data_IF_233092654130
#
_entry.id   IF_233092654130
#
_cell.length_a   1.000
_cell.length_b   1.000
_cell.length_c   1.000
_cell.angle_alpha   90.00
_cell.angle_beta   90.00
_cell.angle_gamma   90.00
#
_symmetry.space_group_name_H-M   'P 1'
#
loop_
_entity.id
_entity.type
_entity.pdbx_description
1 polymer ?
#
# COMPACT_ATOMS: atom_id res chain seq x y z
N UNK A 1 -10.62 -2.57 -12.57
CA UNK A 1 -8.90 -3.52 -12.63
C UNK A 1 -9.57 -4.03 -13.46
N UNK A 2 -9.42 -5.53 -13.43
CA UNK A 2 -9.41 -6.68 -14.10
C UNK A 2 -10.23 -6.38 -15.18
N UNK A 3 -11.63 -6.16 -15.51
CA UNK A 3 -11.97 -5.94 -16.87
C UNK A 3 -11.42 -4.69 -17.94
N UNK A 4 -11.01 -3.69 -17.18
CA UNK A 4 -10.04 -3.00 -17.77
C UNK A 4 -9.07 -3.27 -18.88
N UNK A 5 -8.51 -4.36 -17.81
CA UNK A 5 -7.31 -5.63 -18.62
C UNK A 5 -7.76 -6.54 -19.20
N UNK A 6 -8.44 -6.75 -19.11
CA UNK A 6 -9.31 -7.93 -19.72
C UNK A 6 -8.91 -9.46 -19.50
N UNK A 7 -8.68 -9.24 -18.23
CA UNK A 7 -7.94 -10.38 -17.17
C UNK A 7 -6.53 -10.26 -17.43
N UNK A 8 -6.00 -9.44 -18.27
CA UNK A 8 -4.21 -9.65 -18.17
C UNK A 8 -3.28 -8.75 -17.38
N UNK A 9 -2.91 -9.24 -16.09
CA UNK A 9 -2.59 -8.52 -15.00
C UNK A 9 -1.53 -9.35 -14.44
N UNK A 10 -0.20 -9.21 -14.03
CA UNK A 10 0.64 -9.52 -13.63
C UNK A 10 1.13 -9.59 -12.28
N UNK A 11 0.46 -8.18 -11.77
CA UNK A 11 0.47 -7.65 -10.34
C UNK A 11 -0.84 -6.40 -10.20
N UNK A 12 -0.98 -6.43 -8.90
CA UNK A 12 -1.74 -5.16 -8.44
C UNK A 12 -0.88 -5.02 -7.14
N UNK A 13 -0.42 -3.53 -6.95
CA UNK A 13 0.24 -3.02 -6.18
C UNK A 13 -0.73 -1.97 -5.20
N UNK A 14 -0.48 -2.30 -3.40
CA UNK A 14 -1.96 -1.21 -3.22
C UNK A 14 -1.14 -0.96 -1.56
N UNK A 15 -0.85 0.27 -1.41
CA UNK A 15 -1.13 0.82 0.21
C UNK A 15 -2.17 -0.14 1.43
N UNK A 16 -1.46 -0.36 1.95
CA UNK A 16 -2.29 -0.55 3.67
C UNK A 16 -2.43 0.52 4.66
N UNK A 17 -3.89 0.42 5.33
CA UNK A 17 -3.88 0.89 6.28
C UNK A 17 -5.05 0.16 7.05
N UNK A 18 -6.02 0.48 6.63
CA UNK A 18 -7.49 -0.31 7.73
C UNK A 18 -7.54 -1.56 6.92
N UNK A 19 -6.81 -1.89 5.90
CA UNK A 19 -6.76 -2.92 4.59
C UNK A 19 -8.03 -3.65 4.19
N UNK A 20 -9.16 -2.84 4.06
CA UNK A 20 -10.38 -2.86 3.43
C UNK A 20 -9.72 -2.92 1.51
N UNK A 21 -8.75 -2.17 1.14
CA UNK A 21 -8.48 -1.93 -0.13
C UNK A 21 -7.66 -3.46 -0.46
N UNK A 22 -6.75 -3.67 0.03
CA UNK A 22 -5.90 -4.74 -0.26
C UNK A 22 -6.47 -5.87 0.24
N UNK A 23 -7.06 -6.05 1.21
CA UNK A 23 -7.94 -7.14 1.17
C UNK A 23 -9.08 -7.45 0.13
N UNK A 24 -10.30 -6.76 0.36
CA UNK A 24 -10.92 -7.13 -0.81
C UNK A 24 -10.09 -7.97 -2.34
N UNK A 25 -9.18 -6.73 -2.52
CA UNK A 25 -8.00 -7.14 -3.69
C UNK A 25 -7.64 -8.60 -3.93
N UNK A 26 -7.07 -8.67 -2.25
CA UNK A 26 -6.54 -10.17 -2.38
C UNK A 26 -7.59 -10.98 -2.65
N UNK A 27 -8.39 -11.22 -1.80
CA UNK A 27 -9.58 -11.77 -1.95
C UNK A 27 -10.26 -12.06 -3.50
N UNK A 28 -10.90 -11.02 -4.48
CA UNK A 28 -10.98 -11.20 -5.59
C UNK A 28 -10.11 -11.61 -6.53
N UNK A 29 -9.21 -11.20 -6.79
CA UNK A 29 -7.97 -11.76 -7.63
C UNK A 29 -7.08 -13.00 -7.27
N UNK A 30 -7.06 -13.63 -5.86
CA UNK A 30 -6.85 -14.78 -5.40
C UNK A 30 -7.87 -15.83 -5.94
N UNK A 31 -8.91 -15.51 -6.41
CA UNK A 31 -10.38 -16.60 -6.83
C UNK A 31 -10.37 -16.33 -8.50
N UNK A 32 -9.83 -15.17 -8.83
CA UNK A 32 -10.13 -14.92 -9.98
C UNK A 32 -9.17 -14.65 -11.34
N UNK A 33 -8.17 -14.70 -10.72
CA UNK A 33 -6.79 -14.85 -11.59
C UNK A 33 -5.35 -14.75 -10.64
N UNK A 34 -5.71 -16.29 -9.83
CA UNK A 34 -5.01 -16.92 -9.00
C UNK A 34 -3.33 -16.41 -9.33
N UNK A 35 -2.83 -16.43 -10.53
CA UNK A 35 -1.44 -15.69 -11.01
C UNK A 35 -1.49 -14.76 -11.34
N UNK A 36 -2.05 -13.35 -10.42
CA UNK A 36 -1.64 -12.28 -10.33
C UNK A 36 -1.21 -11.99 -8.91
N UNK A 37 0.28 -11.53 -8.88
CA UNK A 37 0.99 -11.29 -7.88
C UNK A 37 0.40 -9.86 -7.21
N UNK A 38 -0.17 -9.82 -5.68
CA UNK A 38 -0.91 -8.82 -4.98
C UNK A 38 0.60 -8.59 -3.85
N UNK A 39 1.21 -7.46 -4.18
CA UNK A 39 1.74 -6.62 -3.47
C UNK A 39 1.01 -5.70 -2.32
N UNK A 40 1.70 -5.43 -1.09
CA UNK A 40 1.11 -4.25 -0.47
C UNK A 40 2.33 -3.32 -0.31
N UNK A 41 1.89 -2.48 0.15
CA UNK A 41 2.91 -1.66 0.58
C UNK A 41 2.76 -0.77 2.33
N UNK A 42 4.03 -0.51 2.84
CA UNK A 42 3.54 -0.52 4.76
C UNK A 42 4.43 0.57 4.71
N UNK A 43 4.48 1.56 5.83
CA UNK A 43 5.47 2.19 6.34
C UNK A 43 6.65 1.84 7.27
N UNK A 44 7.89 1.97 7.14
CA UNK A 44 8.56 1.56 8.47
C UNK A 44 8.18 2.34 9.71
N UNK A 45 8.35 1.34 10.74
CA UNK A 45 7.35 1.73 11.98
C UNK A 45 5.45 1.24 12.21
N UNK A 46 5.07 1.15 10.80
CA UNK A 46 3.94 0.65 11.07
C UNK A 46 3.95 -1.47 11.73
N UNK A 47 2.84 -1.67 12.21
CA UNK A 47 2.91 -3.08 12.56
C UNK A 47 1.88 -3.98 12.50
N UNK A 48 1.58 -3.25 10.91
CA UNK A 48 0.24 -4.46 10.01
C UNK A 48 1.13 -5.54 9.92
N UNK A 49 2.14 -5.91 9.01
CA UNK A 49 2.81 -6.46 9.03
C UNK A 49 3.87 -7.31 10.26
N UNK A 50 3.83 -6.57 11.16
CA UNK A 50 5.16 -6.65 12.86
C UNK A 50 6.11 -6.11 11.88
N UNK A 51 7.16 -6.16 13.10
CA UNK A 51 8.44 -5.52 13.05
C UNK A 51 8.26 -4.32 14.03
N UNK A 52 9.20 -3.36 14.04
CA UNK A 52 9.35 -2.22 15.23
C UNK A 52 8.71 -1.40 14.90
N UNK A 53 7.71 -0.88 15.92
CA UNK A 53 6.52 0.29 15.42
C UNK A 53 7.18 1.63 16.38
N UNK A 54 7.30 2.46 15.61
CA UNK A 54 7.82 4.13 15.66
C UNK A 54 7.01 4.33 14.49
N UNK A 55 6.92 6.45 14.98
CA UNK A 55 6.29 7.61 14.66
C UNK A 55 6.49 7.33 13.06
N UNK A 56 6.32 7.74 12.07
CA UNK A 56 6.51 8.10 10.69
C UNK A 56 5.61 8.91 9.76
N UNK A 57 5.65 9.73 9.16
CA UNK A 57 5.50 11.18 8.31
C UNK A 57 4.43 10.68 7.74
N UNK A 58 4.40 9.33 6.72
CA UNK A 58 3.27 9.38 5.77
C UNK A 58 2.08 9.21 6.04
N UNK A 59 0.98 10.38 5.37
CA UNK A 59 -0.40 9.60 5.93
C UNK A 59 -1.32 9.19 5.30
N UNK A 60 -1.96 8.21 6.19
CA UNK A 60 -2.78 7.33 5.12
C UNK A 60 -2.60 5.32 4.90
N UNK A 61 -0.84 5.40 5.74
CA UNK A 61 -0.46 4.04 5.30
C UNK A 61 -0.32 3.48 6.52
N UNK A 62 -0.59 2.30 6.78
CA UNK A 62 0.19 1.86 7.99
C UNK A 62 -0.82 1.85 9.09
N UNK A 63 -0.40 0.93 10.15
CA UNK A 63 -1.18 1.26 11.17
C UNK A 63 -0.46 0.11 12.55
N UNK A 64 -0.96 1.15 14.28
CA UNK A 64 -0.29 -0.15 15.00
C UNK A 64 -0.50 -1.67 15.40
N UNK A 65 -1.54 -2.02 14.39
CA UNK A 65 -2.13 -3.39 14.34
C UNK A 65 -2.07 -3.77 12.97
N UNK A 66 -2.38 -5.16 13.02
CA UNK A 66 -2.50 -5.96 11.79
C UNK A 66 -4.75 -5.49 11.58
N UNK A 67 -4.93 -5.00 10.77
CA UNK A 67 -6.45 -4.79 10.48
C UNK A 67 -7.27 -6.09 10.11
N UNK A 68 -8.44 -6.25 10.87
CA UNK A 68 -9.53 -7.45 10.21
C UNK A 68 -9.89 -7.41 9.45
N UNK A 69 -9.74 -6.38 8.49
CA UNK A 69 -10.06 -6.50 6.96
C UNK A 69 -9.38 -6.93 6.16
N UNK A 70 -8.00 -7.52 6.35
CA UNK A 70 -7.00 -8.62 5.98
C UNK A 70 -7.42 -9.77 6.41
N UNK A 71 -8.13 -10.75 5.87
CA UNK A 71 -9.08 -12.03 6.20
C UNK A 71 -8.00 -13.26 6.68
N UNK A 72 -7.23 -12.95 5.07
CA UNK A 72 -5.98 -14.16 4.99
C UNK A 72 -4.75 -13.25 4.65
N UNK A 73 -4.02 -13.22 5.40
CA UNK A 73 -2.30 -12.54 4.89
C UNK A 73 -1.72 -13.43 4.09
N UNK A 74 -1.86 -14.35 3.71
CA UNK A 74 -1.59 -15.39 2.70
C UNK A 74 -2.17 -15.14 1.58
N UNK A 75 -2.85 -14.07 1.47
CA UNK A 75 -3.56 -14.03 0.01
C UNK A 75 -2.50 -12.74 -0.37
N UNK A 76 -1.69 -12.33 0.45
CA UNK A 76 -0.78 -11.50 -0.26
C UNK A 76 1.15 -11.63 -0.78
N UNK A 77 1.06 -11.67 -1.57
CA UNK A 77 2.64 -12.48 -1.82
C UNK A 77 3.17 -12.12 -1.49
N UNK A 78 3.40 -10.57 -1.66
CA UNK A 78 4.60 -9.41 -1.05
C UNK A 78 3.99 -8.22 -0.10
N UNK A 79 5.21 -8.00 1.05
CA UNK A 79 5.02 -6.47 1.85
C UNK A 79 6.33 -6.00 1.20
N UNK A 80 5.93 -4.81 1.01
CA UNK A 80 6.94 -3.69 0.50
C UNK A 80 7.09 -2.98 2.21
N UNK A 81 8.20 -2.48 2.72
CA UNK A 81 8.49 -1.34 3.39
C UNK A 81 9.22 -0.47 2.98
N UNK A 82 8.32 1.05 3.09
CA UNK A 82 9.07 2.03 2.37
C UNK A 82 8.70 3.37 3.41
N UNK A 83 10.29 3.63 3.71
CA UNK A 83 10.56 4.41 4.26
C UNK A 83 9.96 6.31 4.34
N UNK A 84 9.71 7.52 4.96
CA UNK A 84 9.03 8.54 4.41
C UNK A 84 9.71 9.26 3.76
N UNK A 85 11.40 9.16 3.34
CA UNK A 85 12.59 10.02 2.84
C UNK A 85 12.18 9.61 0.93
N UNK A 86 12.33 8.25 0.81
CA UNK A 86 11.49 7.58 -0.38
C UNK A 86 10.05 7.57 -0.75
N UNK A 87 9.16 7.57 0.19
CA UNK A 87 8.08 7.70 -0.11
C UNK A 87 7.79 9.52 -0.76
N UNK A 88 7.92 10.53 -0.07
CA UNK A 88 7.94 11.94 -0.29
C UNK A 88 8.47 12.00 -1.78
N UNK A 89 9.69 11.50 -1.60
CA UNK A 89 10.91 12.33 -3.22
C UNK A 89 10.11 11.34 -4.22
N UNK A 90 9.44 9.98 -4.05
CA UNK A 90 9.03 9.08 -5.38
C UNK A 90 7.60 9.81 -5.79
N UNK A 91 6.49 10.57 -4.99
CA UNK A 91 5.74 11.20 -5.14
C UNK A 91 5.74 12.19 -5.99
N UNK A 92 7.09 13.13 -5.16
CA UNK A 92 6.92 14.54 -6.42
C UNK A 92 7.99 14.17 -7.40
N UNK A 93 8.55 13.05 -7.57
CA UNK A 93 8.74 12.72 -8.87
C UNK A 93 7.92 12.28 -9.85
N UNK A 94 7.07 11.44 -9.28
CA UNK A 94 5.51 11.43 -9.97
C UNK A 94 5.10 12.38 -10.53
N UNK A 95 4.84 13.28 -9.53
CA UNK A 95 3.98 14.78 -10.42
C UNK A 95 5.29 15.76 -11.07
N UNK A 96 5.98 15.83 -11.23
CA UNK A 96 6.99 16.93 -11.79
C UNK A 96 7.46 16.11 -13.19
N UNK A 97 7.65 14.71 -13.22
CA UNK A 97 7.90 13.75 -14.66
C UNK A 97 6.51 13.70 -15.55
N UNK A 98 5.78 13.17 -14.71
CA UNK A 98 4.42 12.68 -15.23
C UNK A 98 3.05 13.72 -14.97
N UNK A 99 3.01 14.59 -14.70
CA UNK A 99 2.09 15.56 -14.08
C UNK A 99 0.74 14.74 -13.69
N UNK A 100 1.16 14.26 -12.57
CA UNK A 100 0.30 12.89 -11.84
C UNK A 100 0.31 14.06 -10.46
N UNK A 101 -0.50 14.15 -10.08
CA UNK A 101 -0.44 15.03 -8.39
C UNK A 101 -1.37 14.53 -7.62
N UNK A 102 -0.44 13.59 -7.03
CA UNK A 102 -0.59 12.59 -5.95
C UNK A 102 0.01 12.90 -4.46
N UNK A 103 -0.87 12.41 -3.46
CA UNK A 103 -0.52 12.28 -2.13
C UNK A 103 0.62 11.51 -1.73
N UNK A 104 1.55 11.32 -0.69
CA UNK A 104 2.38 10.96 -0.44
C UNK A 104 3.04 9.21 -0.44
N UNK A 105 1.42 8.65 -0.17
CA UNK A 105 1.29 7.11 -0.13
C UNK A 105 1.30 6.52 -1.56
N UNK A 106 1.33 7.46 -2.63
CA UNK A 106 0.86 6.88 -4.16
C UNK A 106 2.72 7.11 -4.41
N UNK A 107 3.61 7.66 -3.70
CA UNK A 107 5.00 7.15 -3.95
C UNK A 107 5.78 6.28 -3.55
N UNK A 108 5.61 5.69 -2.51
CA UNK A 108 5.48 4.39 -1.62
C UNK A 108 5.03 3.24 -2.76
N UNK A 109 3.59 3.17 -2.99
CA UNK A 109 2.81 2.46 -4.16
C UNK A 109 3.99 2.30 -5.49
N UNK A 110 4.41 3.81 -6.28
CA UNK A 110 5.19 3.48 -7.41
C UNK A 110 6.55 2.76 -6.88
N UNK A 111 6.71 3.04 -6.13
CA UNK A 111 8.49 2.42 -6.29
C UNK A 111 8.68 1.34 -5.75
N UNK A 112 7.25 0.37 -5.00
CA UNK A 112 6.91 -1.02 -5.11
C UNK A 112 6.84 -1.42 -6.17
N UNK A 113 6.03 -0.81 -7.12
CA UNK A 113 5.00 -1.32 -8.40
C UNK A 113 6.89 -1.38 -9.32
N UNK A 114 7.19 -0.10 -9.58
CA UNK A 114 8.89 -0.54 -10.17
C UNK A 114 9.15 -1.56 -9.70
N UNK A 115 9.61 -1.81 -8.65
CA UNK A 115 10.36 -2.85 -8.23
C UNK A 115 10.18 -3.97 -8.28
N UNK A 116 8.71 -4.53 -8.14
CA UNK A 116 7.46 -5.56 -8.76
C UNK A 116 7.94 -5.83 -9.99
N UNK A 117 8.04 -4.60 -10.62
CA UNK A 117 8.15 -4.91 -12.29
C UNK A 117 9.23 -5.57 -12.49
N UNK A 118 10.68 -5.01 -11.79
CA UNK A 118 12.02 -5.37 -12.42
C UNK A 118 12.28 -7.43 -11.76
N UNK A 119 11.48 -7.44 -10.83
CA UNK A 119 11.72 -8.62 -10.33
C UNK A 119 11.00 -9.48 -11.23
N UNK A 120 9.52 -9.54 -11.78
CA UNK A 120 8.84 -10.00 -12.21
C UNK A 120 8.83 -10.61 -13.70
N UNK A 121 9.74 -9.25 -14.51
CA UNK A 121 9.86 -9.22 -15.80
C UNK A 121 8.51 -9.90 -16.80
N UNK A 122 7.42 -8.79 -16.23
CA UNK A 122 5.90 -9.42 -16.50
C UNK A 122 5.91 -8.87 -17.66
N UNK A 123 4.89 -9.97 -18.24
CA UNK A 123 4.32 -9.87 -19.63
C UNK A 123 3.01 -9.01 -20.13
N UNK A 124 2.55 -8.63 -19.03
CA UNK A 124 1.06 -8.29 -18.76
C UNK A 124 1.50 -7.13 -17.58
N UNK A 125 0.32 -5.93 -17.56
CA UNK A 125 0.69 -4.80 -16.46
C UNK A 125 0.68 -5.52 -15.17
N UNK A 126 1.46 -4.03 -14.50
CA UNK A 126 1.22 -4.21 -13.20
C UNK A 126 -0.03 -2.80 -12.60
N UNK A 127 -0.29 -3.07 -11.79
CA UNK A 127 -1.41 -2.06 -11.24
C UNK A 127 -0.92 -1.46 -10.46
N UNK A 128 -0.45 0.13 -10.01
CA UNK A 128 -0.61 0.79 -9.09
C UNK A 128 -1.50 1.44 -8.92
N UNK A 129 -2.39 1.15 -7.42
CA UNK A 129 -3.01 2.19 -6.90
C UNK A 129 -2.78 3.37 -6.45
N UNK A 130 -2.57 4.59 -6.48
CA UNK A 130 -2.53 5.63 -5.88
C UNK A 130 -3.11 6.05 -5.38
N UNK A 131 -2.91 6.68 -3.90
CA UNK A 131 -3.77 7.52 -3.26
C UNK A 131 -4.60 8.62 -3.74
N UNK A 132 -4.92 9.21 -2.69
CA UNK A 132 -5.77 10.78 -2.60
C UNK A 132 -4.83 11.59 -3.37
N UNK A 133 -5.39 12.64 -3.95
CA UNK A 133 -4.90 13.75 -4.59
C UNK A 133 -3.99 14.71 -4.13
N UNK A 134 -3.19 15.30 -4.56
CA UNK A 134 -1.94 15.80 -3.87
C UNK A 134 -2.47 17.62 -3.51
N UNK A 135 -3.34 18.09 -3.74
CA UNK A 135 -3.91 19.28 -3.16
C UNK A 135 -3.88 19.02 -1.94
N UNK A 136 -4.27 18.26 -0.98
CA UNK A 136 -4.02 17.82 0.17
C UNK A 136 -2.55 18.24 0.81
N UNK A 137 -1.65 17.70 0.08
CA UNK A 137 -0.42 18.17 1.18
C UNK A 137 0.51 19.35 0.18
N UNK A 138 -0.59 20.58 -0.13
CA UNK A 138 0.47 21.54 -0.40
C UNK A 138 1.38 22.64 0.53
N UNK A 139 0.76 22.14 1.57
CA UNK A 139 1.29 22.79 3.04
C UNK A 139 2.90 21.70 3.39
N UNK A 140 2.83 20.72 2.68
CA UNK A 140 3.71 18.98 3.37
C UNK A 140 4.48 18.92 2.30
N UNK A 141 3.93 17.94 1.34
CA UNK A 141 4.70 17.17 0.00
C UNK A 141 4.93 18.06 -0.85
N UNK A 142 4.51 19.25 -0.94
CA UNK A 142 4.39 20.25 -2.01
C UNK A 142 5.64 21.71 -1.13
N UNK A 143 5.91 21.35 -0.41
CA UNK A 143 6.29 23.00 0.33
C UNK A 143 7.40 22.37 0.72
N UNK A 144 8.54 22.66 -0.05
CA UNK A 144 10.48 22.77 -0.38
C UNK A 144 10.70 22.99 1.24
N UNK A 145 10.42 23.86 1.90
CA UNK A 145 10.53 24.53 3.18
C UNK A 145 10.03 23.18 4.13
N UNK A 146 8.75 22.37 4.50
CA UNK A 146 8.75 21.67 5.28
C UNK A 146 9.56 20.28 4.84
N UNK A 147 9.89 20.38 3.38
CA UNK A 147 10.88 19.03 2.99
C UNK A 147 12.10 19.15 3.99
N UNK A 148 12.88 20.42 3.86
CA UNK A 148 14.18 20.76 4.24
C UNK A 148 14.12 20.69 5.72
N UNK A 149 13.14 21.27 6.53
CA UNK A 149 12.91 20.89 8.27
C UNK A 149 12.55 19.61 8.59
N UNK A 150 11.76 18.50 7.80
CA UNK A 150 11.91 17.12 7.93
C UNK A 150 13.16 15.98 7.58
N UNK A 151 13.93 17.12 7.01
CA UNK A 151 15.09 15.94 6.21
C UNK A 151 14.79 15.60 5.15
N UNK A 152 14.24 15.77 4.33
CA UNK A 152 13.62 14.93 3.16
C UNK A 152 14.42 15.56 1.66
N UNK A 153 14.98 14.89 0.82
CA UNK A 153 15.47 14.93 -0.46
C UNK A 153 14.18 15.98 -1.29
N UNK A 154 14.94 16.61 -2.04
CA UNK A 154 13.96 17.92 -3.13
C UNK A 154 14.34 17.33 -4.46
N UNK A 155 15.38 16.31 -4.87
CA UNK A 155 15.93 16.18 -5.75
C UNK A 155 14.56 14.99 -6.24
N UNK A 156 13.94 15.77 -7.79
CA UNK A 156 12.88 14.91 -8.44
C UNK A 156 13.75 14.69 -9.79
N UNK A 157 14.94 14.37 -9.52
CA UNK A 157 15.03 13.61 -11.25
C UNK A 157 14.88 12.40 -11.09
N UNK A 158 14.89 11.69 -12.41
CA UNK A 158 14.92 10.53 -12.58
C UNK A 158 16.14 9.54 -12.47
N UNK A 159 17.24 10.33 -12.15
CA UNK A 159 18.10 9.62 -11.73
C UNK A 159 18.08 9.39 -9.70
N UNK A 160 17.68 10.26 -9.54
CA UNK A 160 17.17 10.19 -8.27
C UNK A 160 16.04 8.79 -7.81
N UNK A 161 14.84 8.69 -8.56
CA UNK A 161 14.18 7.68 -8.77
C UNK A 161 15.01 6.60 -8.78
N UNK A 162 16.11 6.38 -9.53
CA UNK A 162 16.67 4.93 -10.16
C UNK A 162 17.66 4.93 -8.73
N UNK A 163 17.88 5.71 -7.97
CA UNK A 163 18.45 5.54 -6.64
C UNK A 163 17.91 5.23 -5.54
N UNK A 164 16.70 5.69 -6.09
CA UNK A 164 15.44 5.57 -4.55
C UNK A 164 15.18 3.23 -4.88
N UNK A 165 15.28 3.29 -6.31
CA UNK A 165 14.81 1.93 -6.33
C UNK A 165 16.16 1.00 -6.16
N UNK A 166 17.22 1.61 -6.51
CA UNK A 166 18.38 0.91 -6.23
C UNK A 166 18.61 0.31 -4.60
N UNK A 167 17.76 1.12 -4.07
CA UNK A 167 18.27 1.46 -2.05
C UNK A 167 16.78 0.55 -1.14
N UNK A 168 15.49 0.42 -2.20
CA UNK A 168 14.47 -0.38 -1.74
C UNK A 168 14.66 -1.93 -1.10
N UNK A 169 14.04 -1.97 -0.23
CA UNK A 169 14.55 -3.46 0.55
C UNK A 169 13.63 -4.37 -0.22
N UNK A 170 14.69 -5.50 -0.61
CA UNK A 170 14.15 -6.78 -0.89
C UNK A 170 12.46 -7.05 -0.13
N UNK A 171 11.57 -7.32 -0.61
CA UNK A 171 10.27 -7.72 -0.12
C UNK A 171 9.92 -8.72 0.68
N UNK A 172 9.27 -8.68 1.91
CA UNK A 172 8.96 -9.91 2.09
C UNK A 172 7.60 -10.31 1.21
N UNK A 173 8.41 -11.93 0.98
CA UNK A 173 7.65 -12.66 0.23
C UNK A 173 6.27 -13.87 1.29
N UNK A 174 5.43 -13.79 1.28
CA UNK A 174 4.61 -14.76 1.91
C UNK A 174 4.34 -14.28 3.19
N UNK A 175 3.80 -13.46 3.78
CA UNK A 175 4.43 -12.71 5.15
C UNK A 175 3.06 -13.95 6.08
N UNK A 176 4.22 -14.53 6.30
CA UNK A 176 4.13 -15.46 7.93
C UNK A 176 4.31 -14.66 9.13
N UNK A 177 2.99 -13.63 9.04
CA UNK A 177 2.66 -13.05 10.42
C UNK A 177 1.48 -13.74 11.32
N UNK A 178 1.73 -13.35 12.59
CA UNK A 178 1.03 -13.46 13.67
C UNK A 178 -0.08 -12.17 13.81
N UNK A 179 -1.19 -11.92 13.75
CA UNK A 179 -1.79 -10.85 13.76
C UNK A 179 -1.75 -10.32 15.43
N UNK A 180 -1.24 -9.05 15.36
CA UNK A 180 -1.82 -9.07 16.95
C UNK A 180 -2.91 -7.89 17.36
N UNK A 181 -3.64 -8.23 16.43
CA UNK A 181 -5.31 -7.15 16.97
C UNK A 181 -5.77 -7.96 18.12
N UNK A 182 -5.94 -7.19 19.14
CA UNK A 182 -6.54 -7.13 20.44
C UNK A 182 -7.89 -7.48 20.47
N UNK A 183 -8.79 -8.35 20.54
CA UNK A 183 -10.42 -8.59 20.28
C UNK A 183 -10.80 -8.30 21.72
N UNK A 184 -9.76 -8.59 22.69
CA UNK A 184 -10.35 -8.05 24.15
C UNK A 184 -10.80 -6.63 24.53
N UNK A 185 -10.51 -5.68 23.49
CA UNK A 185 -10.75 -4.60 23.57
C UNK A 185 -12.25 -4.41 23.07
N UNK A 186 -12.77 -5.32 22.45
CA UNK A 186 -14.64 -5.26 22.34
C UNK A 186 -15.58 -4.64 22.99
N UNK A 187 -14.84 -5.83 23.90
CA UNK A 187 -15.77 -6.07 25.26
C UNK A 187 -15.35 -5.28 26.48
N UNK A 188 -14.14 -4.59 26.37
CA UNK A 188 -13.70 -3.74 27.76
C UNK A 188 -13.77 -2.12 26.64
N UNK A 189 -14.79 -1.69 25.79
CA UNK A 189 -14.79 -0.96 25.12
C UNK A 189 -16.15 -0.61 24.85
N UNK A 190 -16.88 -1.54 24.99
CA UNK A 190 -18.11 -1.98 25.26
C UNK A 190 -18.74 -1.21 23.31
N UNK A 191 -17.87 -2.13 22.75
CA UNK A 191 -18.31 -1.58 21.05
C UNK A 191 -19.76 -2.45 20.97
N UNK A 192 -20.33 -1.10 19.85
CA UNK A 192 -21.45 -1.77 19.71
C UNK A 192 -21.33 -3.15 18.18
N UNK A 193 -22.53 -4.06 18.69
CA UNK A 193 -22.31 -5.17 17.56
C UNK A 193 -22.50 -4.85 16.30
N UNK A 194 -23.14 -3.55 15.82
CA UNK A 194 -23.51 -3.20 14.26
C UNK A 194 -21.56 -3.14 14.19
N UNK A 195 -20.99 -2.82 14.91
CA UNK A 195 -19.40 -2.26 13.91
C UNK A 195 -18.59 -3.61 13.99
N UNK A 196 -18.94 -4.65 15.10
CA UNK A 196 -18.16 -5.73 15.08
C UNK A 196 -18.89 -7.03 13.87
N UNK A 197 -20.20 -6.52 13.22
CA UNK A 197 -20.68 -7.79 12.22
C UNK A 197 -20.28 -7.42 11.09
N UNK A 198 -20.11 -5.90 10.59
CA UNK A 198 -19.12 -5.58 9.40
C UNK A 198 -18.77 -6.05 8.72
N UNK A 199 -17.68 -6.79 8.83
CA UNK A 199 -16.95 -7.77 8.53
C UNK A 199 -17.39 -8.95 7.84
N UNK A 200 -18.30 -9.61 8.35
CA UNK A 200 -18.74 -10.79 8.23
C UNK A 200 -19.61 -10.88 6.75
N UNK A 201 -20.03 -9.50 6.01
CA UNK A 201 -21.42 -9.29 5.29
C UNK A 201 -20.40 -9.00 4.03
N UNK A 202 -19.38 -9.89 3.64
CA UNK A 202 -19.07 -9.72 1.86
C UNK A 202 -20.55 -10.41 1.56
N UNK A 203 -21.48 -10.06 0.69
CA UNK A 203 -22.20 -10.64 -0.08
C UNK A 203 -21.76 -11.07 -1.64
N UNK A 204 -21.58 -12.48 -1.34
CA UNK A 204 -20.99 -13.44 -2.17
C UNK A 204 -21.67 -13.44 -3.81
N UNK A 205 -22.91 -12.64 -3.90
CA UNK A 205 -23.40 -12.61 -5.09
C UNK A 205 -23.22 -11.45 -5.87
N UNK A 206 -22.51 -9.65 -4.88
CA UNK A 206 -21.58 -8.97 -5.54
C UNK A 206 -20.60 -9.30 -6.15
N UNK A 207 -20.15 -10.80 -6.08
CA UNK A 207 -18.45 -11.30 -6.76
C UNK A 207 -19.19 -11.98 -7.68
N UNK A 208 -20.45 -12.74 -8.04
CA UNK A 208 -20.72 -13.34 -9.37
C UNK A 208 -21.13 -12.53 -10.61
N UNK A 209 -21.34 -11.00 -10.41
CA UNK A 209 -22.00 -10.73 -10.80
C UNK A 209 -20.49 -9.58 -11.68
N UNK A 210 -19.64 -9.83 -11.44
CA UNK A 210 -18.57 -9.00 -11.89
C UNK A 210 -17.58 -9.79 -12.85
#
# INVERSE_FOLDING_TARGET
MYKQTQGKIDGVVCAVSTGGQIGGIAEYFKRYSPRCNIACVDAYGSAVFGGPSHAYKIPGVGLGWTPRNIRDVNKIDYVYRVSDQAAYTASRILCRNEGILVGVSSGAVLLAALNLSLQLKNKYPIIALLGDSGERYMDTLFDDEWLIKNNIDRDTSMVQLSSLLEKIDTPQQSPNIESNYNDTLIDLLNVPSTTVTRFEQVDESLLESA
#
